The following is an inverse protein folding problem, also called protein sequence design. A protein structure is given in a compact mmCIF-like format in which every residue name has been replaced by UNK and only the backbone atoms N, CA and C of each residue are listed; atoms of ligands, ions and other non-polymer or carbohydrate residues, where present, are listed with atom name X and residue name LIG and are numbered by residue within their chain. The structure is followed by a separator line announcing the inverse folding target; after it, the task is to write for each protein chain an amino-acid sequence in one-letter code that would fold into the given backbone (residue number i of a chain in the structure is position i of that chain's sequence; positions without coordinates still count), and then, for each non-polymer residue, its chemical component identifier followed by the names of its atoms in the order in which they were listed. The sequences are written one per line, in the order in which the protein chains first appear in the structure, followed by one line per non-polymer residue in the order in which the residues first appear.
data_IF_509157449022
#
_entry.id   IF_509157449022
#
_cell.length_a   1.000
_cell.length_b   1.000
_cell.length_c   1.000
_cell.angle_alpha   90.00
_cell.angle_beta   90.00
_cell.angle_gamma   90.00
#
_symmetry.space_group_name_H-M   'P 1'
#
loop_
_entity.id
_entity.type
_entity.pdbx_description
1 polymer ?
#
# COMPACT_ATOMS: atom_id res chain seq x y z
N UNK A 1 24.18 -27.14 17.86
CA UNK A 1 23.45 -26.43 17.06
C UNK A 1 22.10 -25.99 17.26
N UNK A 2 21.79 -24.49 17.73
CA UNK A 2 20.78 -23.27 17.92
C UNK A 2 20.49 -23.97 16.85
N UNK A 3 19.10 -24.05 17.07
CA UNK A 3 17.78 -23.90 15.87
C UNK A 3 17.39 -22.38 15.15
N UNK A 4 17.32 -22.18 14.31
CA UNK A 4 17.35 -20.80 13.58
C UNK A 4 16.09 -19.93 14.70
N UNK A 5 15.74 -19.31 15.37
CA UNK A 5 14.83 -18.53 15.72
C UNK A 5 14.18 -17.77 14.60
N UNK A 6 12.79 -18.51 13.60
CA UNK A 6 11.73 -17.88 13.43
C UNK A 6 11.88 -17.07 13.60
N UNK A 7 12.08 -15.64 13.54
CA UNK A 7 11.53 -14.39 14.00
C UNK A 7 9.68 -14.03 13.58
N UNK A 8 8.93 -14.48 14.40
CA UNK A 8 7.90 -13.91 14.15
C UNK A 8 7.30 -12.71 13.52
N UNK A 9 7.83 -11.54 13.92
CA UNK A 9 8.05 -10.32 13.36
C UNK A 9 8.41 -10.22 11.59
N UNK A 10 9.45 -10.95 11.39
CA UNK A 10 9.93 -11.27 10.26
C UNK A 10 8.88 -11.81 9.57
N UNK A 11 8.02 -12.79 9.82
CA UNK A 11 7.17 -13.60 9.02
C UNK A 11 5.69 -12.26 8.78
N UNK A 12 5.69 -11.88 9.42
CA UNK A 12 4.26 -11.00 10.16
C UNK A 12 4.42 -9.90 8.90
N UNK A 13 6.07 -9.07 8.75
CA UNK A 13 6.35 -8.46 8.18
C UNK A 13 6.10 -8.39 6.61
N UNK A 14 6.75 -9.99 6.43
CA UNK A 14 6.80 -10.87 5.09
C UNK A 14 5.24 -10.74 4.77
N UNK A 15 4.20 -11.01 5.28
CA UNK A 15 3.22 -11.09 5.09
C UNK A 15 2.27 -9.82 4.62
N UNK A 16 2.33 -8.67 5.19
CA UNK A 16 2.31 -7.05 5.17
C UNK A 16 3.11 -6.60 3.95
N UNK A 17 4.37 -6.83 3.77
CA UNK A 17 4.98 -6.31 2.08
C UNK A 17 4.33 -7.03 1.18
N UNK A 18 3.90 -8.17 1.30
CA UNK A 18 3.63 -9.33 0.11
C UNK A 18 1.92 -8.89 -0.20
N UNK A 19 1.02 -8.36 0.79
CA UNK A 19 -0.10 -7.87 0.63
C UNK A 19 -0.51 -6.58 0.17
N UNK A 20 0.88 -5.52 0.11
CA UNK A 20 0.72 -4.03 -0.17
C UNK A 20 1.53 -4.11 -1.55
N UNK A 21 2.40 -5.72 -2.03
CA UNK A 21 2.52 -5.38 -3.38
C UNK A 21 1.39 -6.06 -4.26
N UNK A 22 0.58 -7.14 -4.01
CA UNK A 22 -0.43 -7.62 -3.77
C UNK A 22 -1.77 -6.44 -4.76
N UNK A 23 -2.18 -5.29 -3.84
CA UNK A 23 -2.82 -4.26 -3.58
C UNK A 23 -1.92 -3.29 -4.80
N UNK A 24 -0.48 -2.91 -4.95
CA UNK A 24 0.14 -2.15 -5.73
C UNK A 24 -0.32 -2.42 -7.18
N UNK A 25 -0.56 -3.85 -7.69
CA UNK A 25 -0.48 -4.33 -9.04
C UNK A 25 -1.64 -4.65 -8.96
N UNK A 26 -2.68 -4.59 -8.20
CA UNK A 26 -3.89 -4.73 -8.78
C UNK A 26 -4.98 -3.67 -9.40
N UNK A 27 -5.85 -3.76 -10.42
CA UNK A 27 -6.43 -3.22 -11.48
C UNK A 27 -7.48 -2.03 -10.78
N UNK A 28 -7.48 -2.32 -10.18
CA UNK A 28 -8.72 -1.35 -8.81
C UNK A 28 -7.81 -0.35 -8.45
N UNK A 29 -6.42 -0.37 -7.33
CA UNK A 29 -5.24 0.03 -7.10
C UNK A 29 -4.83 0.94 -8.18
N UNK A 30 -4.56 0.69 -9.68
CA UNK A 30 -3.86 1.37 -10.72
C UNK A 30 -4.99 2.53 -10.95
N UNK A 31 -5.79 1.72 -11.42
CA UNK A 31 -6.84 2.81 -12.16
C UNK A 31 -7.14 4.13 -11.14
N UNK A 32 -7.88 3.92 -9.47
CA UNK A 32 -7.77 5.27 -8.68
C UNK A 32 -6.21 5.91 -8.51
N UNK A 33 -5.69 5.24 -8.27
CA UNK A 33 -3.98 6.12 -8.32
C UNK A 33 -3.81 7.03 -9.66
N UNK A 34 -4.37 6.53 -11.03
CA UNK A 34 -4.52 7.38 -12.18
C UNK A 34 -5.29 8.41 -11.93
N UNK A 35 -6.49 8.30 -11.81
CA UNK A 35 -7.31 9.46 -11.59
C UNK A 35 -7.49 10.60 -10.26
N UNK A 36 -6.59 9.72 -9.34
CA UNK A 36 -6.69 10.88 -8.21
C UNK A 36 -5.08 11.53 -9.08
N UNK A 37 -4.33 11.08 -9.39
CA UNK A 37 -2.94 11.53 -10.27
C UNK A 37 -3.57 12.52 -11.37
N UNK A 38 -4.42 12.33 -11.98
CA UNK A 38 -5.21 13.12 -13.17
C UNK A 38 -5.80 14.96 -12.05
N UNK A 39 -6.18 14.36 -11.33
CA UNK A 39 -7.39 15.34 -10.37
C UNK A 39 -6.13 16.31 -10.02
N UNK A 40 -4.72 15.55 -9.24
CA UNK A 40 -3.89 16.50 -8.32
C UNK A 40 -3.06 17.35 -8.98
N UNK A 41 -2.85 16.73 -10.50
CA UNK A 41 -1.94 17.76 -11.86
C UNK A 41 -3.18 18.75 -12.47
N UNK A 42 -4.43 18.70 -12.57
CA UNK A 42 -5.19 19.88 -12.54
C UNK A 42 -5.73 20.66 -11.96
N UNK A 43 -5.03 20.59 -10.34
CA UNK A 43 -5.13 21.77 -9.36
C UNK A 43 -3.96 21.94 -9.04
N UNK A 44 -2.30 21.67 -10.29
CA UNK A 44 -1.30 21.83 -10.01
C UNK A 44 -0.39 21.26 -8.20
N UNK A 45 -1.20 21.04 -7.61
CA UNK A 45 -0.44 20.36 -6.28
C UNK A 45 0.92 19.93 -6.74
N UNK A 46 2.22 19.85 -5.91
CA UNK A 46 3.18 19.40 -5.94
C UNK A 46 3.26 18.15 -5.46
N UNK A 47 4.28 16.99 -5.99
CA UNK A 47 3.99 15.77 -5.89
C UNK A 47 3.18 14.91 -6.30
N UNK A 48 2.18 15.15 -7.11
CA UNK A 48 0.41 14.49 -7.76
C UNK A 48 0.96 13.24 -7.42
N UNK A 49 1.86 12.57 -8.07
CA UNK A 49 2.22 11.66 -8.46
C UNK A 49 2.02 10.73 -6.84
N UNK A 50 2.99 11.13 -6.02
CA UNK A 50 3.07 10.53 -4.50
C UNK A 50 2.14 10.53 -3.80
N UNK A 51 1.34 11.74 -3.93
CA UNK A 51 -0.31 11.55 -2.99
C UNK A 51 -0.71 10.92 -3.68
N UNK A 52 -1.06 10.96 -5.06
CA UNK A 52 -1.86 9.92 -5.74
C UNK A 52 -1.92 8.63 -5.55
N UNK A 53 -0.26 8.21 -5.48
CA UNK A 53 0.24 6.69 -4.91
C UNK A 53 -0.78 6.61 -3.47
N UNK A 54 -0.16 7.61 -2.59
CA UNK A 54 -0.55 7.26 -0.79
C UNK A 54 -2.04 7.37 -0.80
N UNK A 55 -2.66 7.47 -1.06
CA UNK A 55 -4.43 8.17 -1.19
C UNK A 55 -5.03 7.11 -1.46
N UNK A 56 -4.22 6.05 -2.87
CA UNK A 56 -4.89 5.07 -3.09
C UNK A 56 -4.96 3.97 -2.73
N UNK A 57 -3.45 4.08 -1.94
CA UNK A 57 -3.03 3.10 -1.08
C UNK A 57 -3.84 2.70 0.03
N UNK A 58 -3.79 3.76 0.91
CA UNK A 58 -4.83 3.75 1.80
C UNK A 58 -6.29 3.64 1.62
N UNK A 59 -6.67 4.18 0.68
CA UNK A 59 -7.97 4.18 0.35
C UNK A 59 -8.25 2.53 0.24
N UNK A 60 -7.52 2.14 -0.54
CA UNK A 60 -7.95 0.44 -0.39
C UNK A 60 -7.24 -0.64 0.74
N UNK A 61 -6.71 -0.50 1.47
CA UNK A 61 -6.02 -1.02 2.75
C UNK A 61 -7.13 0.09 3.45
N UNK A 62 -8.24 0.47 3.52
CA UNK A 62 -9.21 0.79 5.08
C UNK A 62 -10.19 0.13 3.97
N UNK A 63 -10.63 0.10 2.56
CA UNK A 63 -11.66 -0.67 2.03
C UNK A 63 -11.66 -2.33 2.33
N UNK A 64 -9.95 -2.77 2.65
CA UNK A 64 -10.02 -4.09 2.94
C UNK A 64 -10.16 -4.46 4.35
N UNK A 65 -10.49 -3.36 5.02
CA UNK A 65 -10.09 -3.72 6.29
C UNK A 65 -8.73 -4.13 6.97
N UNK A 66 -7.61 -3.93 6.46
CA UNK A 66 -6.22 -4.50 7.06
C UNK A 66 -5.72 -3.87 7.89
N UNK A 67 -6.31 -4.20 9.30
CA UNK A 67 -5.83 -3.80 10.48
C UNK A 67 -4.21 -3.71 10.28
N UNK A 68 -3.52 -2.26 10.43
CA UNK A 68 -2.31 -2.25 10.36
C UNK A 68 -1.65 -2.36 12.25
N UNK A 69 -2.76 -2.25 12.52
CA UNK A 69 -2.10 -2.30 13.94
C UNK A 69 -1.44 -3.21 14.91
N UNK A 70 -1.01 -4.49 14.19
CA UNK A 70 0.35 -5.59 14.12
C UNK A 70 1.80 -4.84 13.57
N UNK A 71 1.57 -3.92 13.29
CA UNK A 71 3.39 -3.48 12.48
C UNK A 71 3.77 -2.37 13.73
#
# INVERSE_FOLDING_TARGET
MGLPVIDEYHQDLNKFVQRISEICMSGEFLALKKELEGIYNRYNVEEASILAFQDALYAIIAQEGVELSNL
#
